data_IF_719891437589
#
_entry.id   IF_719891437589
#
_cell.length_a   1.000
_cell.length_b   1.000
_cell.length_c   1.000
_cell.angle_alpha   90.00
_cell.angle_beta   90.00
_cell.angle_gamma   90.00
#
_symmetry.space_group_name_H-M   'P 1'
#
loop_
_entity.id
_entity.type
_entity.pdbx_description
1 polymer ?
#
# COMPACT_ATOMS: atom_id res chain seq x y z
N UNK A 1 -29.89 13.24 37.48
CA UNK A 1 -30.82 12.34 36.15
C UNK A 1 -31.32 12.96 35.21
N UNK A 2 -31.66 14.24 35.44
CA UNK A 2 -32.38 15.22 34.32
C UNK A 2 -31.55 15.57 33.10
N UNK A 3 -30.35 15.09 32.99
CA UNK A 3 -28.86 15.64 31.66
C UNK A 3 -29.67 14.19 30.91
N UNK A 4 -29.65 12.80 31.03
CA UNK A 4 -29.89 12.16 30.49
C UNK A 4 -30.96 11.84 29.90
N UNK A 5 -32.39 12.78 30.70
CA UNK A 5 -33.14 12.78 30.19
C UNK A 5 -33.69 13.57 28.77
N UNK A 6 -32.77 15.02 28.89
CA UNK A 6 -32.64 15.55 27.92
C UNK A 6 -32.35 15.09 26.76
N UNK A 7 -30.96 14.02 26.74
CA UNK A 7 -30.26 13.41 25.34
C UNK A 7 -31.93 12.43 24.34
N UNK A 8 -32.75 11.80 25.64
CA UNK A 8 -33.89 11.18 24.54
C UNK A 8 -35.03 12.14 23.91
N UNK A 9 -34.71 13.28 24.37
CA UNK A 9 -35.82 14.17 23.72
C UNK A 9 -36.17 14.09 22.16
N UNK A 10 -37.23 14.03 21.41
CA UNK A 10 -37.76 13.79 19.82
C UNK A 10 -36.74 14.57 19.08
N UNK A 11 -36.45 15.73 19.25
CA UNK A 11 -35.53 16.59 17.92
C UNK A 11 -34.13 16.18 18.04
N UNK A 12 -33.22 15.02 19.15
CA UNK A 12 -32.53 14.11 18.77
C UNK A 12 -32.63 12.73 18.21
N UNK A 13 -33.96 12.27 18.15
CA UNK A 13 -33.99 10.40 17.41
C UNK A 13 -33.54 10.49 16.73
N UNK A 14 -32.93 10.97 15.85
CA UNK A 14 -32.27 11.14 14.07
C UNK A 14 -30.99 10.75 15.41
N UNK A 15 -30.09 11.19 16.12
CA UNK A 15 -28.76 11.05 16.83
C UNK A 15 -28.39 9.26 17.25
N UNK A 16 -30.38 9.19 18.47
CA UNK A 16 -30.02 8.07 18.88
C UNK A 16 -30.15 7.02 18.30
N UNK A 17 -30.87 7.07 17.07
CA UNK A 17 -31.42 5.80 16.04
C UNK A 17 -29.50 5.41 15.22
N UNK A 18 -28.83 6.62 14.93
CA UNK A 18 -27.64 6.27 14.46
C UNK A 18 -26.73 5.43 15.78
N UNK A 19 -27.02 6.05 16.98
CA UNK A 19 -26.08 5.44 18.39
C UNK A 19 -26.21 4.13 18.18
N UNK A 20 -27.69 3.74 18.21
CA UNK A 20 -28.33 2.54 18.50
C UNK A 20 -27.50 1.16 16.84
N UNK A 21 -27.83 1.96 15.46
CA UNK A 21 -26.90 1.56 14.63
C UNK A 21 -25.50 1.04 14.52
N UNK A 22 -25.00 2.18 15.50
CA UNK A 22 -23.12 1.82 16.08
C UNK A 22 -23.12 1.03 16.62
N UNK A 23 -23.66 0.66 17.68
CA UNK A 23 -23.69 0.02 18.83
C UNK A 23 -24.27 -1.83 18.17
N UNK A 24 -25.04 -1.92 17.05
CA UNK A 24 -25.29 -3.01 16.77
C UNK A 24 -24.32 -3.25 15.76
N UNK A 25 -23.72 -2.58 14.62
CA UNK A 25 -22.44 -2.38 13.91
C UNK A 25 -21.22 -2.91 14.52
N UNK A 26 -20.94 -2.19 15.81
CA UNK A 26 -19.60 -3.08 16.33
C UNK A 26 -19.91 -4.64 17.06
N UNK A 27 -21.11 -4.76 17.09
CA UNK A 27 -21.32 -6.11 17.81
C UNK A 27 -21.90 -6.92 16.78
N UNK A 28 -22.13 -6.67 15.51
CA UNK A 28 -22.63 -8.17 14.46
C UNK A 28 -21.09 -8.35 14.03
N UNK A 29 -20.23 -7.57 14.28
CA UNK A 29 -18.67 -8.19 13.47
C UNK A 29 -18.74 -8.35 11.77
N UNK A 30 -19.98 -7.50 11.21
CA UNK A 30 -19.58 -8.33 9.98
C UNK A 30 -18.56 -7.73 9.15
N UNK A 31 -17.98 -8.62 8.28
CA UNK A 31 -16.98 -8.04 6.94
C UNK A 31 -17.82 -6.95 6.26
N UNK A 32 -16.95 -5.89 6.02
CA UNK A 32 -17.29 -4.74 5.19
C UNK A 32 -16.95 -5.48 4.19
N UNK A 33 -17.91 -5.28 2.81
CA UNK A 33 -17.87 -5.46 1.51
C UNK A 33 -17.02 -5.18 0.73
N UNK A 34 -16.38 -5.91 -0.05
CA UNK A 34 -15.03 -5.29 -0.97
C UNK A 34 -15.02 -4.41 -1.70
N UNK A 35 -15.83 -4.28 -2.40
CA UNK A 35 -16.13 -2.32 -3.11
C UNK A 35 -16.00 -1.59 -1.73
N UNK A 36 -16.90 -1.63 -0.69
CA UNK A 36 -16.66 -0.18 0.46
C UNK A 36 -15.37 -0.58 0.88
N UNK A 37 -15.00 -1.73 1.33
CA UNK A 37 -13.26 -1.96 2.00
C UNK A 37 -12.46 -1.56 1.22
N UNK A 38 -12.42 -1.55 -0.51
CA UNK A 38 -11.61 -1.03 -0.78
C UNK A 38 -11.28 0.49 -1.07
N UNK A 39 -12.55 1.50 -0.63
CA UNK A 39 -12.75 2.40 -0.77
C UNK A 39 -11.98 3.10 0.37
N UNK A 40 -12.35 2.89 1.37
CA UNK A 40 -11.85 3.30 3.06
C UNK A 40 -10.49 2.48 3.07
N UNK A 41 -9.62 1.56 2.78
CA UNK A 41 -8.73 0.98 2.64
C UNK A 41 -7.81 1.73 1.56
N UNK A 42 -7.68 3.50 1.38
CA UNK A 42 -6.86 3.86 0.72
C UNK A 42 -6.18 4.89 1.61
N UNK A 43 -5.00 5.78 1.70
CA UNK A 43 -4.90 6.69 2.37
C UNK A 43 -5.60 7.90 2.24
N UNK A 44 -6.53 8.20 1.39
CA UNK A 44 -7.32 9.02 1.45
C UNK A 44 -8.83 8.97 2.19
N UNK A 45 -8.72 7.44 1.97
CA UNK A 45 -10.32 6.92 2.43
C UNK A 45 -10.13 6.85 3.94
N UNK A 46 -8.96 6.75 4.71
CA UNK A 46 -9.09 6.39 6.15
C UNK A 46 -8.76 7.67 6.76
N UNK A 47 -8.28 8.53 5.97
CA UNK A 47 -8.18 10.03 6.20
C UNK A 47 -9.50 10.73 6.94
N UNK A 48 -10.64 10.55 5.35
CA UNK A 48 -11.93 11.05 5.36
C UNK A 48 -12.68 10.38 6.77
N UNK A 49 -12.91 8.88 6.91
CA UNK A 49 -13.42 9.15 8.00
C UNK A 49 -12.48 8.73 9.19
N UNK A 50 -11.60 9.11 9.30
CA UNK A 50 -11.43 10.12 10.32
C UNK A 50 -12.27 11.22 10.75
N UNK A 51 -11.91 12.17 9.63
CA UNK A 51 -12.05 13.57 9.43
C UNK A 51 -14.03 13.53 10.12
N UNK A 52 -14.30 12.92 9.48
CA UNK A 52 -15.91 12.32 9.90
C UNK A 52 -16.12 11.95 10.93
N UNK A 53 -15.65 11.14 11.81
CA UNK A 53 -15.16 10.91 12.90
C UNK A 53 -15.33 12.49 13.78
N UNK A 54 -14.48 12.90 13.78
CA UNK A 54 -14.14 13.97 14.27
C UNK A 54 -15.40 15.17 14.42
N UNK A 55 -15.82 15.00 13.13
CA UNK A 55 -17.04 16.00 13.01
C UNK A 55 -18.24 15.67 14.16
N UNK A 56 -18.28 13.96 13.83
CA UNK A 56 -19.47 13.37 14.11
C UNK A 56 -18.99 14.22 16.19
N UNK A 57 -17.89 14.39 16.56
CA UNK A 57 -16.92 14.49 18.03
C UNK A 57 -17.86 15.24 18.60
N UNK A 58 -17.73 16.56 17.24
CA UNK A 58 -17.35 18.16 17.81
C UNK A 58 -19.03 18.46 17.56
N UNK A 59 -19.91 18.34 16.68
CA UNK A 59 -21.04 18.87 16.41
C UNK A 59 -22.13 17.40 16.94
N UNK A 60 -22.20 15.81 17.39
CA UNK A 60 -23.28 15.77 17.85
C UNK A 60 -23.28 15.38 19.36
N UNK A 61 -23.76 14.42 20.10
CA UNK A 61 -24.26 14.02 20.74
C UNK A 61 -23.16 13.54 21.61
N UNK A 62 -22.79 13.72 22.75
CA UNK A 62 -21.42 13.14 23.28
C UNK A 62 -21.14 11.37 23.44
N UNK A 63 -21.91 11.06 23.68
CA UNK A 63 -21.89 9.19 23.33
C UNK A 63 -21.59 8.84 22.11
N UNK A 64 -22.70 9.56 21.14
CA UNK A 64 -22.88 9.44 19.49
C UNK A 64 -20.88 9.77 19.22
N UNK A 65 -20.82 10.84 19.40
CA UNK A 65 -19.56 11.34 19.04
C UNK A 65 -18.68 9.93 19.48
N UNK A 66 -17.90 9.81 20.63
CA UNK A 66 -17.34 8.78 21.36
C UNK A 66 -17.79 7.23 20.94
N UNK A 67 -18.76 6.96 20.68
CA UNK A 67 -19.36 5.41 19.78
C UNK A 67 -18.89 5.92 18.21
N UNK A 68 -18.53 7.05 17.14
CA UNK A 68 -18.02 7.08 16.43
C UNK A 68 -16.81 7.10 15.96
N UNK A 69 -15.73 7.41 17.32
CA UNK A 69 -14.44 6.97 17.28
C UNK A 69 -14.13 5.60 17.43
N UNK A 70 -14.97 5.18 17.80
CA UNK A 70 -14.63 2.96 17.99
C UNK A 70 -15.17 2.72 16.35
N UNK A 71 -16.62 3.03 15.74
CA UNK A 71 -17.06 2.88 14.61
C UNK A 71 -15.80 3.16 13.67
N UNK A 72 -14.96 4.67 13.60
CA UNK A 72 -13.93 4.70 12.84
C UNK A 72 -13.24 3.81 12.80
N UNK A 73 -12.56 3.45 14.01
CA UNK A 73 -11.20 2.91 14.16
C UNK A 73 -11.43 1.38 13.69
N UNK A 74 -12.81 0.82 14.40
CA UNK A 74 -13.31 -0.96 13.80
C UNK A 74 -13.55 -1.19 12.20
N UNK A 75 -14.09 -0.09 11.71
CA UNK A 75 -14.57 0.21 10.35
C UNK A 75 -12.85 0.52 9.51
N UNK A 76 -12.37 1.01 9.71
CA UNK A 76 -10.54 0.78 9.15
C UNK A 76 -9.94 -0.15 9.31
N UNK A 77 -9.63 -0.58 10.32
CA UNK A 77 -9.54 -1.87 10.70
C UNK A 77 -9.72 -3.41 10.09
N UNK A 78 -11.38 -3.28 9.80
CA UNK A 78 -11.84 -4.82 9.37
C UNK A 78 -11.98 -4.11 7.48
N UNK A 79 -11.74 -2.90 7.27
CA UNK A 79 -11.64 -2.85 6.12
C UNK A 79 -10.45 -3.16 5.04
N UNK A 80 -9.47 -3.01 6.28
CA UNK A 80 -8.04 -3.44 5.81
C UNK A 80 -7.46 -5.23 6.10
N UNK A 81 -8.58 -5.76 6.92
CA UNK A 81 -8.56 -6.86 6.72
C UNK A 81 -9.60 -8.16 5.75
N UNK A 82 -10.06 -6.58 5.52
CA UNK A 82 -11.10 -7.38 4.07
C UNK A 82 -10.57 -7.50 2.79
N UNK A 83 -9.71 -6.28 2.78
CA UNK A 83 -8.29 -5.96 1.29
C UNK A 83 -7.29 -6.77 1.54
N UNK A 84 -6.74 -7.30 2.47
CA UNK A 84 -5.33 -8.11 2.65
C UNK A 84 -4.70 -7.57 2.96
N UNK A 85 -4.68 -5.50 2.85
CA UNK A 85 -3.22 -5.00 3.31
C UNK A 85 -3.09 -5.13 4.50
N UNK A 86 -3.98 -5.46 5.92
CA UNK A 86 -3.58 -5.42 7.11
C UNK A 86 -2.40 -6.92 7.39
N UNK A 87 -2.87 -8.03 6.67
CA UNK A 87 -1.68 -9.11 6.77
C UNK A 87 -0.16 -8.68 5.39
N UNK A 88 -0.19 -7.89 4.65
CA UNK A 88 0.79 -7.15 4.09
C UNK A 88 1.45 -6.10 5.21
N UNK A 89 0.96 -5.54 5.89
CA UNK A 89 1.76 -4.53 6.46
C UNK A 89 1.90 -5.02 7.65
N UNK A 90 1.68 -6.18 8.12
CA UNK A 90 1.93 -6.91 9.61
C UNK A 90 3.05 -7.94 9.27
N UNK A 91 2.84 -8.69 8.12
CA UNK A 91 3.81 -9.88 8.01
C UNK A 91 4.76 -9.90 7.21
N UNK A 92 4.50 -8.65 6.32
CA UNK A 92 5.71 -8.41 4.57
C UNK A 92 6.38 -7.45 5.34
N UNK A 93 7.63 -8.01 5.00
CA UNK A 93 9.52 -7.36 5.36
C UNK A 93 9.43 -5.87 4.06
N UNK A 94 9.84 -5.00 4.58
CA UNK A 94 10.26 -3.52 3.53
C UNK A 94 11.18 -3.79 2.88
N UNK A 95 11.29 -3.79 1.42
CA UNK A 95 11.75 -3.49 0.71
C UNK A 95 13.62 -3.83 0.96
N UNK A 96 13.47 -2.66 1.86
CA UNK A 96 15.20 -2.33 2.36
C UNK A 96 15.44 -3.50 3.64
N UNK A 97 14.59 -4.10 3.96
CA UNK A 97 14.58 -5.19 5.09
C UNK A 97 15.14 -6.43 4.41
N UNK A 98 14.55 -6.55 3.29
CA UNK A 98 14.87 -7.86 2.38
C UNK A 98 15.84 -7.74 1.42
N UNK A 99 16.64 -6.39 1.10
CA UNK A 99 18.16 -6.25 0.59
C UNK A 99 18.68 -6.34 1.69
N UNK A 100 18.86 -5.81 2.68
CA UNK A 100 19.63 -6.04 3.85
C UNK A 100 20.14 -7.60 3.67
N UNK A 101 18.94 -8.49 4.32
CA UNK A 101 19.18 -9.61 4.38
C UNK A 101 19.83 -11.01 2.89
N UNK A 102 19.58 -9.98 1.68
CA UNK A 102 19.99 -10.82 1.02
C UNK A 102 21.16 -10.51 0.23
N UNK A 103 21.74 -8.95 1.11
CA UNK A 103 23.06 -8.45 0.86
C UNK A 103 24.00 -9.33 1.61
N UNK A 104 23.40 -9.41 2.95
CA UNK A 104 23.83 -10.26 3.83
C UNK A 104 24.42 -11.99 3.30
N UNK A 105 23.66 -12.33 2.92
CA UNK A 105 23.71 -13.81 2.58
C UNK A 105 24.61 -13.77 0.99
N UNK A 106 24.68 -12.22 0.15
CA UNK A 106 25.15 -12.27 -0.80
C UNK A 106 26.43 -11.91 -0.90
N UNK A 107 26.98 -11.83 -0.26
CA UNK A 107 28.75 -11.24 0.27
C UNK A 107 29.39 -12.25 -0.28
N UNK A 108 30.13 -12.52 -1.45
CA UNK A 108 31.28 -13.12 -1.67
C UNK A 108 32.46 -12.54 -1.45
N UNK A 109 33.28 -13.23 -0.91
CA UNK A 109 35.16 -12.81 -0.95
C UNK A 109 35.55 -12.84 -2.58
N UNK A 110 36.00 -11.67 -2.50
CA UNK A 110 36.52 -11.52 -4.06
C UNK A 110 37.62 -12.67 -4.17
N UNK A 111 37.78 -13.66 -4.78
CA UNK A 111 37.80 -14.92 -5.56
C UNK A 111 39.81 -14.66 -6.48
N UNK A 112 40.41 -16.00 -6.22
CA UNK A 112 41.39 -16.18 -7.17
C UNK A 112 41.16 -15.83 -8.56
N UNK A 113 39.86 -16.62 -9.04
CA UNK A 113 39.27 -16.39 -10.00
C UNK A 113 38.94 -15.35 -10.91
N UNK A 114 38.41 -14.77 -10.12
CA UNK A 114 38.50 -13.11 -10.50
C UNK A 114 39.14 -12.43 -10.33
N UNK A 115 40.38 -12.10 -9.73
CA UNK A 115 41.61 -11.65 -9.62
C UNK A 115 42.49 -12.20 -11.10
N UNK A 116 42.16 -13.19 -11.62
CA UNK A 116 42.89 -13.99 -12.90
C UNK A 116 42.22 -13.32 -14.02
N UNK A 117 40.92 -13.84 -13.62
CA UNK A 117 40.02 -12.81 -14.96
C UNK A 117 40.26 -11.25 -15.45
N UNK A 118 40.43 -10.75 -14.30
CA UNK A 118 40.47 -9.13 -14.02
C UNK A 118 41.66 -8.82 -14.63
N UNK A 119 42.87 -9.29 -14.19
CA UNK A 119 44.39 -9.36 -15.26
C UNK A 119 44.67 -10.00 -16.77
N UNK A 120 43.58 -11.37 -16.56
CA UNK A 120 43.81 -11.68 -18.36
C UNK A 120 42.84 -11.14 -19.00
N UNK A 121 41.52 -10.70 -18.90
CA UNK A 121 40.38 -10.33 -19.52
C UNK A 121 40.82 -8.91 -19.94
N UNK A 122 40.56 -8.82 -21.70
CA UNK A 122 41.56 -7.91 -22.65
C UNK A 122 39.81 -6.65 -22.09
N UNK A 123 39.83 -6.41 -21.32
CA UNK A 123 39.49 -4.99 -20.90
C UNK A 123 40.05 -4.08 -21.04
N UNK A 124 39.73 -3.49 -21.95
CA UNK A 124 39.96 -1.80 -22.72
C UNK A 124 39.57 -1.20 -21.72
N UNK A 125 39.92 -0.80 -20.22
CA UNK A 125 39.66 0.64 -20.18
C UNK A 125 39.94 1.46 -20.98
N UNK A 126 39.22 2.05 -21.58
CA UNK A 126 39.52 3.37 -22.53
C UNK A 126 39.26 4.86 -22.09
N UNK A 127 41.06 4.65 -21.48
CA UNK A 127 40.93 6.15 -20.81
C UNK A 127 41.16 7.11 -21.74
N UNK A 128 40.14 8.08 -21.25
CA UNK A 128 39.40 8.87 -21.46
C UNK A 128 40.22 9.88 -23.03
N UNK A 129 41.46 8.91 -23.45
CA UNK A 129 42.03 9.10 -24.61
C UNK A 129 41.04 8.58 -25.74
N UNK A 130 39.97 9.59 -26.23
CA UNK A 130 39.39 9.20 -27.26
C UNK A 130 40.22 8.81 -28.50
N UNK A 131 40.27 7.76 -29.04
CA UNK A 131 40.23 7.07 -29.88
C UNK A 131 38.55 6.89 -30.08
N UNK A 132 38.15 7.36 -31.30
CA UNK A 132 36.80 7.42 -32.08
C UNK A 132 37.35 5.49 -32.30
N UNK A 133 36.17 4.57 -31.49
CA UNK A 133 35.91 3.15 -31.94
C UNK A 133 34.22 3.24 -32.58
N UNK A 134 35.22 3.13 -34.01
CA UNK A 134 33.88 3.23 -35.05
C UNK A 134 33.54 1.60 -35.12
N UNK A 135 32.20 2.04 -33.99
CA UNK A 135 31.58 -0.02 -33.81
C UNK A 135 29.60 0.55 -34.99
N UNK A 136 30.38 -0.15 -35.83
CA UNK A 136 29.01 -0.43 -36.55
C UNK A 136 28.41 -2.03 -36.27
N UNK A 137 27.03 -1.74 -36.05
CA UNK A 137 26.14 -2.95 -35.37
C UNK A 137 26.46 -3.62 -36.61
N UNK A 138 26.67 -4.97 -36.87
CA UNK A 138 26.04 -5.39 -38.34
C UNK A 138 25.08 -6.55 -37.63
N UNK A 139 23.64 -6.05 -38.14
CA UNK A 139 22.74 -6.66 -37.62
C UNK A 139 22.82 -7.94 -38.76
N UNK A 140 22.57 -9.54 -37.83
CA UNK A 140 22.32 -10.48 -38.60
C UNK A 140 21.50 -11.23 -39.27
N UNK A 141 21.14 -12.05 -39.67
CA UNK A 141 19.93 -12.86 -40.55
C UNK A 141 18.80 -12.71 -39.60
N UNK A 142 17.90 -11.96 -39.84
CA UNK A 142 16.44 -11.66 -38.77
C UNK A 142 15.61 -12.76 -38.94
N UNK A 143 15.88 -13.54 -39.74
CA UNK A 143 14.73 -14.79 -40.17
C UNK A 143 13.27 -14.25 -39.92
N UNK A 144 12.98 -13.42 -40.65
CA UNK A 144 11.37 -12.95 -40.78
C UNK A 144 11.16 -12.51 -39.90
N UNK A 145 11.80 -12.16 -38.68
CA UNK A 145 10.99 -11.64 -37.41
C UNK A 145 10.47 -10.02 -37.52
N UNK A 146 9.89 -9.76 -37.47
CA UNK A 146 8.75 -8.32 -37.04
C UNK A 146 9.54 -6.79 -36.85
N UNK A 147 9.42 -5.97 -37.14
CA UNK A 147 10.15 -4.76 -36.91
C UNK A 147 9.64 -4.28 -35.19
N UNK A 148 10.48 -3.82 -35.22
CA UNK A 148 10.62 -3.41 -33.54
C UNK A 148 9.16 -2.28 -33.76
N UNK A 149 8.99 -1.92 -35.15
CA UNK A 149 7.96 -0.56 -34.99
C UNK A 149 6.48 -1.11 -35.83
N UNK A 150 6.67 -2.73 -35.70
CA UNK A 150 5.58 -3.56 -36.35
C UNK A 150 3.98 -2.92 -35.42
N UNK A 151 3.34 -2.40 -36.36
CA UNK A 151 1.77 -2.01 -35.56
C UNK A 151 0.95 -2.62 -36.66
N UNK A 152 0.76 -4.38 -37.44
CA UNK A 152 0.27 -5.25 -37.77
C UNK A 152 -0.07 -5.94 -36.78
N UNK A 153 -1.36 -7.20 -36.75
CA UNK A 153 -1.63 -8.36 -35.96
C UNK A 153 -0.64 -9.10 -36.73
N UNK A 154 -0.12 -10.12 -35.33
CA UNK A 154 0.34 -11.20 -35.19
C UNK A 154 -0.34 -11.97 -34.99
#
# INVERSE_FOLDING_TARGET
MDSFDKMFKKEHVSQNVLAVLFIVYLIMGYKTPEPVAGMIDTTIGKIVVVLVAVLLFAYANPVLGVLGLFVAFDLIRRSSLSTGTYALEKYMPTEAKKYTELTQYNQFPYTLEEEMVKKMAPTKYVASDSTQVHFSPILDDTHDAAPINYTGVI
#
